data_IF_542371163295
#
_entry.id   IF_542371163295
#
_cell.length_a   1.000
_cell.length_b   1.000
_cell.length_c   1.000
_cell.angle_alpha   90.00
_cell.angle_beta   90.00
_cell.angle_gamma   90.00
#
_symmetry.space_group_name_H-M   'P 1'
#
loop_
_entity.id
_entity.type
_entity.pdbx_description
1 polymer ?
#
# COMPACT_ATOMS: atom_id res chain seq x y z
N UNK A 1 6.45 -12.99 -16.96
CA UNK A 1 6.71 -11.58 -17.63
C UNK A 1 5.90 -10.54 -17.32
N UNK A 2 5.79 -10.06 -16.76
CA UNK A 2 5.26 -8.57 -15.51
C UNK A 2 4.94 -7.83 -16.84
N UNK A 3 4.20 -7.62 -17.66
CA UNK A 3 4.01 -7.06 -18.95
C UNK A 3 3.48 -5.33 -18.82
N UNK A 4 3.27 -4.83 -17.24
CA UNK A 4 3.20 -3.80 -16.52
C UNK A 4 4.03 -3.58 -15.79
N UNK A 5 5.15 -3.92 -15.25
CA UNK A 5 6.24 -3.47 -14.57
C UNK A 5 7.23 -3.66 -15.39
N UNK A 6 8.48 -2.80 -16.07
CA UNK A 6 9.47 -3.05 -16.70
C UNK A 6 10.86 -3.01 -15.61
N UNK A 7 9.99 -2.47 -14.31
CA UNK A 7 11.44 -2.05 -13.34
C UNK A 7 11.19 -3.36 -12.23
N UNK A 8 10.19 -4.27 -12.38
CA UNK A 8 10.16 -5.23 -11.00
C UNK A 8 9.08 -4.75 -10.29
N UNK A 9 8.62 -5.68 -9.03
CA UNK A 9 8.36 -5.14 -7.89
C UNK A 9 9.14 -4.77 -6.69
N UNK A 10 8.96 -4.43 -5.88
CA UNK A 10 9.50 -4.59 -4.25
C UNK A 10 8.81 -5.36 -3.25
N UNK A 11 9.39 -6.31 -2.81
CA UNK A 11 8.91 -6.59 -1.49
C UNK A 11 9.35 -6.29 -0.15
N UNK A 12 8.72 -5.86 0.65
CA UNK A 12 8.81 -5.37 2.20
C UNK A 12 8.17 -6.41 3.03
N UNK A 13 9.02 -7.18 4.40
CA UNK A 13 8.24 -7.78 5.30
C UNK A 13 7.91 -6.98 5.96
N UNK A 14 6.98 -7.11 6.87
CA UNK A 14 6.61 -6.38 8.35
C UNK A 14 7.32 -6.71 9.95
N UNK A 15 8.24 -7.77 9.41
CA UNK A 15 8.75 -8.49 10.54
C UNK A 15 10.32 -9.06 10.20
N UNK A 16 10.55 -9.05 9.30
CA UNK A 16 11.98 -9.31 8.23
C UNK A 16 12.65 -7.87 7.39
N UNK A 17 13.53 -7.36 7.91
CA UNK A 17 14.26 -6.05 7.35
C UNK A 17 15.35 -6.78 6.46
N UNK A 18 15.70 -7.91 6.68
CA UNK A 18 16.53 -8.74 6.00
C UNK A 18 16.05 -9.32 5.02
N UNK A 19 15.01 -9.32 4.70
CA UNK A 19 14.05 -10.25 3.63
C UNK A 19 13.82 -9.49 2.24
N UNK A 20 13.98 -8.28 2.89
CA UNK A 20 13.22 -7.10 1.82
C UNK A 20 13.98 -7.21 0.33
N UNK A 21 12.98 -7.37 -1.13
CA UNK A 21 14.07 -7.28 -2.03
C UNK A 21 13.41 -6.25 -2.90
N UNK A 22 14.33 -5.97 -3.89
CA UNK A 22 13.90 -4.25 -4.83
C UNK A 22 13.83 -5.50 -6.44
N UNK A 23 13.38 -4.45 -7.21
CA UNK A 23 13.36 -4.66 -8.72
C UNK A 23 13.00 -6.22 -8.86
N UNK A 24 12.39 -6.73 -8.06
CA UNK A 24 11.89 -8.41 -7.94
C UNK A 24 11.53 -8.67 -10.25
N UNK A 25 11.53 -9.48 -11.00
CA UNK A 25 11.39 -9.52 -11.89
C UNK A 25 10.98 -10.83 -12.02
N UNK A 26 11.59 -12.03 -11.43
CA UNK A 26 11.27 -13.14 -11.42
C UNK A 26 10.38 -13.67 -10.87
N UNK A 27 8.72 -14.20 -11.02
CA UNK A 27 8.03 -14.58 -9.66
C UNK A 27 8.97 -15.88 -9.01
N UNK A 28 9.59 -16.60 -8.78
CA UNK A 28 10.36 -17.56 -8.34
C UNK A 28 11.41 -17.46 -7.64
N UNK A 29 11.67 -16.30 -7.38
CA UNK A 29 12.29 -15.24 -6.53
C UNK A 29 11.36 -14.98 -5.16
N UNK A 30 10.36 -14.18 -5.42
CA UNK A 30 9.46 -14.07 -4.37
C UNK A 30 8.74 -15.16 -3.79
N UNK A 31 8.41 -16.40 -4.52
CA UNK A 31 8.14 -17.94 -4.03
C UNK A 31 9.31 -18.21 -3.19
N UNK A 32 10.77 -18.37 -3.78
CA UNK A 32 11.12 -18.67 -2.97
C UNK A 32 11.81 -17.85 -1.17
N UNK A 33 11.39 -16.62 -1.30
CA UNK A 33 11.66 -15.46 -0.56
C UNK A 33 10.70 -16.15 0.58
N UNK A 34 9.29 -16.13 0.32
CA UNK A 34 8.20 -16.31 0.86
C UNK A 34 7.95 -17.97 1.90
N UNK A 35 8.91 -18.72 1.48
CA UNK A 35 9.11 -20.16 1.87
C UNK A 35 10.32 -20.14 3.05
N UNK A 36 11.19 -19.16 2.97
CA UNK A 36 12.26 -18.81 3.91
C UNK A 36 11.85 -18.09 4.99
N UNK A 37 10.79 -17.15 4.83
CA UNK A 37 10.54 -16.29 6.01
C UNK A 37 9.51 -16.77 6.36
N UNK A 38 9.40 -17.11 7.81
CA UNK A 38 8.81 -17.53 8.56
C UNK A 38 7.82 -16.18 9.45
N UNK A 39 6.87 -15.94 9.02
CA UNK A 39 5.90 -14.96 9.59
C UNK A 39 6.25 -15.05 11.63
N UNK A 40 6.76 -14.16 12.40
CA UNK A 40 7.10 -13.84 13.48
C UNK A 40 7.07 -12.49 14.32
N UNK A 41 6.36 -12.67 15.45
CA UNK A 41 6.21 -11.40 16.02
C UNK A 41 4.97 -10.44 15.97
N UNK A 42 5.62 -9.11 15.72
CA UNK A 42 4.23 -7.98 15.94
C UNK A 42 3.50 -7.69 14.38
N UNK A 43 3.20 -6.50 14.46
CA UNK A 43 2.77 -6.25 12.97
C UNK A 43 2.78 -4.33 12.93
N UNK A 44 3.72 -4.29 12.69
CA UNK A 44 4.46 -3.00 12.63
C UNK A 44 4.26 -2.54 11.43
N UNK A 45 2.71 -2.45 11.18
CA UNK A 45 2.67 -1.60 10.03
C UNK A 45 2.37 -0.33 9.78
N UNK A 46 2.85 0.68 10.71
CA UNK A 46 2.81 1.93 10.56
C UNK A 46 4.33 2.22 10.58
N UNK A 47 5.04 1.70 11.28
CA UNK A 47 6.47 2.33 10.59
C UNK A 47 7.16 1.43 9.59
N UNK A 48 7.22 0.06 8.70
CA UNK A 48 7.07 0.02 7.45
C UNK A 48 6.51 0.67 6.34
N UNK A 49 5.25 1.07 6.97
CA UNK A 49 4.47 2.56 5.81
C UNK A 49 5.10 3.27 5.81
N UNK A 50 5.68 3.94 6.86
CA UNK A 50 6.65 5.41 7.14
C UNK A 50 8.00 5.11 6.14
N UNK A 51 8.53 4.38 5.87
CA UNK A 51 9.94 3.61 5.41
C UNK A 51 9.65 4.03 3.83
N UNK A 52 8.67 3.16 3.48
CA UNK A 52 8.26 2.97 2.22
C UNK A 52 7.63 4.55 1.36
N UNK A 53 6.36 4.89 1.98
CA UNK A 53 5.60 6.07 1.83
C UNK A 53 6.87 7.48 1.58
N UNK A 54 7.61 7.96 2.87
CA UNK A 54 7.96 8.72 2.86
C UNK A 54 9.41 8.97 1.80
N UNK A 55 10.07 7.70 1.89
CA UNK A 55 10.71 7.79 0.74
C UNK A 55 10.32 8.01 -0.87
N UNK A 56 9.01 7.84 -1.26
CA UNK A 56 8.29 7.84 -2.39
C UNK A 56 7.90 9.18 -2.50
N UNK A 57 7.37 9.70 -1.38
CA UNK A 57 6.82 10.80 -1.40
C UNK A 57 7.73 12.20 -1.50
N UNK A 58 9.11 11.91 -1.01
CA UNK A 58 10.22 12.85 -0.82
C UNK A 58 11.12 12.93 -2.09
N UNK A 59 10.53 11.90 -2.97
CA UNK A 59 11.24 11.44 -4.54
C UNK A 59 10.19 12.53 -5.46
N UNK A 60 8.74 12.84 -5.25
CA UNK A 60 7.94 13.11 -5.90
C UNK A 60 8.09 14.63 -5.56
N UNK A 61 8.14 15.17 -4.83
CA UNK A 61 8.55 16.51 -3.55
C UNK A 61 9.62 16.96 -4.62
N UNK A 62 10.89 16.27 -4.70
CA UNK A 62 12.36 16.88 -5.66
C UNK A 62 11.94 16.87 -6.87
N UNK A 63 11.31 15.95 -7.30
CA UNK A 63 10.83 15.86 -9.13
C UNK A 63 10.06 17.11 -9.08
N UNK A 64 9.09 17.87 -8.86
CA UNK A 64 8.86 18.85 -8.73
C UNK A 64 9.32 19.91 -9.07
N UNK A 65 10.81 20.08 -8.35
CA UNK A 65 11.68 21.29 -8.50
C UNK A 65 12.28 21.26 -10.05
N UNK A 66 12.85 19.71 -11.14
CA UNK A 66 13.16 19.44 -11.87
C UNK A 66 12.26 19.18 -12.73
N UNK A 67 10.93 19.30 -12.63
CA UNK A 67 9.65 19.23 -13.63
C UNK A 67 10.00 17.82 -14.29
N UNK A 68 10.75 16.45 -13.84
CA UNK A 68 10.92 15.31 -13.77
C UNK A 68 9.79 14.56 -13.64
N UNK A 69 9.30 13.28 -14.38
CA UNK A 69 7.80 12.53 -13.61
C UNK A 69 8.06 11.22 -12.73
N UNK A 70 7.80 11.38 -12.14
CA UNK A 70 7.88 10.31 -10.76
C UNK A 70 6.81 9.32 -11.24
N UNK A 71 7.48 7.61 -11.49
CA UNK A 71 5.79 6.77 -11.85
C UNK A 71 5.39 6.57 -10.41
N UNK A 72 3.91 6.58 -11.08
CA UNK A 72 3.00 6.09 -9.43
C UNK A 72 3.04 4.77 -9.17
N UNK A 73 3.26 4.91 -7.48
CA UNK A 73 3.38 3.96 -7.05
C UNK A 73 1.81 3.23 -6.26
N UNK A 74 1.61 2.23 -6.64
CA UNK A 74 0.81 1.16 -5.61
C UNK A 74 1.15 0.54 -4.71
N UNK A 75 0.95 0.39 -3.43
CA UNK A 75 1.73 -0.59 -2.49
C UNK A 75 0.14 -1.06 -2.53
N UNK A 76 0.34 -2.59 -2.03
CA UNK A 76 -0.37 -3.66 -1.93
C UNK A 76 0.28 -4.28 -0.63
N UNK A 77 -0.58 -4.26 0.58
CA UNK A 77 -0.83 -4.41 1.94
C UNK A 77 -1.01 -5.78 2.57
N UNK A 78 -0.64 -6.96 2.17
CA UNK A 78 -0.96 -8.02 2.54
C UNK A 78 -1.15 -8.40 4.23
N UNK A 79 -2.52 -8.34 5.17
CA UNK A 79 -2.28 -8.85 6.63
C UNK A 79 -3.21 -9.30 6.68
N UNK A 80 -2.97 -9.91 7.88
CA UNK A 80 -4.18 -11.13 8.51
C UNK A 80 -4.74 -10.69 10.34
N UNK A 81 -3.79 -9.97 10.48
CA UNK A 81 -4.25 -9.05 11.86
C UNK A 81 -4.45 -7.80 11.60
N UNK A 82 -4.47 -7.62 12.93
CA UNK A 82 -4.40 -5.29 13.16
C UNK A 82 -3.26 -4.99 13.19
N UNK A 83 -2.62 -4.03 13.07
CA UNK A 83 -1.60 -3.10 13.39
C UNK A 83 -1.37 -3.09 14.97
N UNK A 84 -0.26 -3.41 14.74
CA UNK A 84 0.17 -2.98 16.18
C UNK A 84 0.52 -1.44 17.23
N UNK A 85 0.36 -0.32 15.76
CA UNK A 85 0.65 0.75 15.28
C UNK A 85 -0.46 1.55 14.97
N UNK A 86 -1.60 1.54 15.36
CA UNK A 86 -2.71 2.20 14.41
C UNK A 86 -2.87 3.20 14.29
N UNK A 87 -2.33 3.97 15.16
CA UNK A 87 -2.47 5.58 15.14
C UNK A 87 -1.56 6.14 14.37
N UNK A 88 -0.20 5.36 14.59
CA UNK A 88 1.11 5.68 13.42
C UNK A 88 0.49 5.53 11.89
N UNK A 89 -0.64 4.13 11.21
CA UNK A 89 -0.92 4.24 10.31
C UNK A 89 -1.29 5.28 9.48
N UNK A 90 -2.31 5.40 10.37
CA UNK A 90 -3.57 6.96 10.51
C UNK A 90 -3.06 8.00 10.05
N UNK A 91 -2.04 8.13 10.97
CA UNK A 91 -1.03 9.89 10.66
C UNK A 91 -0.30 9.48 9.31
N UNK A 92 0.66 8.48 9.11
CA UNK A 92 1.24 8.12 8.12
C UNK A 92 0.87 8.81 6.60
N UNK A 93 -0.56 8.19 6.78
CA UNK A 93 -1.53 8.03 5.89
C UNK A 93 -2.02 9.78 5.34
N UNK A 94 -2.52 10.31 6.51
CA UNK A 94 -3.09 11.81 6.49
C UNK A 94 -1.41 12.27 6.17
N UNK A 95 -0.65 12.09 6.80
CA UNK A 95 1.26 13.21 6.19
C UNK A 95 1.10 13.39 4.80
N UNK A 96 1.54 11.92 4.67
CA UNK A 96 1.92 11.54 3.37
C UNK A 96 0.59 12.27 1.81
N UNK A 97 -0.57 11.96 2.40
CA UNK A 97 -1.87 12.61 1.52
C UNK A 97 -1.64 14.35 1.54
N UNK A 98 -1.59 15.17 2.37
CA UNK A 98 -1.01 16.62 2.49
C UNK A 98 -0.12 16.82 1.84
N UNK A 99 0.98 16.31 2.23
CA UNK A 99 2.37 16.32 1.18
C UNK A 99 1.91 16.45 -0.40
N UNK A 100 1.54 15.30 -1.12
CA UNK A 100 1.11 14.85 -2.10
C UNK A 100 0.52 16.15 -3.14
N UNK A 101 -0.64 16.76 -1.62
CA UNK A 101 -1.48 17.43 -2.04
C UNK A 101 -1.00 19.18 -2.19
N UNK A 102 -0.11 19.55 -1.02
CA UNK A 102 0.86 20.47 -1.50
C UNK A 102 1.65 20.53 -3.18
N UNK A 103 2.40 19.33 -3.17
CA UNK A 103 2.89 19.33 -4.58
C UNK A 103 2.10 19.13 -5.81
N UNK A 104 0.77 19.56 -5.64
CA UNK A 104 -0.62 18.84 -6.29
C UNK A 104 -0.29 17.73 -7.54
N UNK A 105 0.08 16.83 -6.85
CA UNK A 105 0.50 15.55 -7.47
C UNK A 105 -0.96 15.00 -8.33
N UNK A 106 -0.80 14.02 -9.19
CA UNK A 106 -2.05 13.86 -9.58
C UNK A 106 -2.70 12.73 -8.52
N UNK A 107 -3.81 13.26 -8.30
CA UNK A 107 -5.28 12.15 -7.39
C UNK A 107 -4.31 10.24 -7.47
N UNK A 108 -4.13 10.03 -8.54
CA UNK A 108 -3.52 8.54 -8.73
C UNK A 108 -1.94 8.15 -8.32
N UNK A 109 -1.17 9.71 -8.11
CA UNK A 109 0.14 9.22 -8.04
C UNK A 109 0.81 7.92 -6.61
N UNK A 110 -0.50 7.97 -5.89
CA UNK A 110 -0.34 7.03 -4.81
C UNK A 110 -1.51 6.01 -4.43
N UNK A 111 -1.32 5.23 -4.73
CA UNK A 111 -2.86 4.29 -4.36
C UNK A 111 -2.05 3.40 -2.57
N UNK A 112 -2.63 3.15 -1.59
CA UNK A 112 -2.69 2.54 -0.78
C UNK A 112 -4.00 1.30 -1.07
N UNK A 113 -3.25 -0.20 -1.11
CA UNK A 113 -4.70 -1.42 -1.07
C UNK A 113 -4.29 -2.31 -0.03
N UNK A 114 -5.15 -2.02 0.99
CA UNK A 114 -5.12 -3.07 2.34
C UNK A 114 -6.07 -4.86 1.42
N UNK A 115 -5.74 -5.72 2.00
CA UNK A 115 -5.72 -6.91 1.36
C UNK A 115 -5.86 -8.11 2.69
N UNK A 116 -7.25 -7.88 3.32
CA UNK A 116 -7.27 -9.15 4.29
C UNK A 116 -7.21 -10.47 4.37
N UNK A 117 -6.25 -10.88 4.64
CA UNK A 117 -6.07 -12.18 4.74
C UNK A 117 -6.87 -13.17 6.04
N UNK A 118 -7.86 -13.82 6.04
CA UNK A 118 -8.21 -14.48 6.79
C UNK A 118 -9.48 -13.93 7.48
N UNK A 119 -9.76 -14.03 8.30
CA UNK A 119 -11.58 -13.92 9.33
C UNK A 119 -10.91 -12.99 10.39
N UNK A 120 -9.88 -12.90 10.80
CA UNK A 120 -9.85 -11.80 12.09
C UNK A 120 -10.71 -10.59 12.43
N UNK A 121 -11.55 -10.41 13.20
CA UNK A 121 -12.35 -9.14 13.41
C UNK A 121 -12.00 -7.97 13.02
N UNK A 122 -10.95 -7.96 14.75
CA UNK A 122 -10.10 -7.05 14.52
C UNK A 122 -9.52 -6.22 13.81
N UNK A 123 -8.83 -7.30 12.91
CA UNK A 123 -8.16 -6.60 11.48
C UNK A 123 -9.03 -6.04 10.77
N UNK A 124 -10.36 -6.45 10.53
CA UNK A 124 -11.24 -6.32 9.98
C UNK A 124 -12.15 -5.06 10.19
N UNK A 125 -12.36 -4.67 11.38
CA UNK A 125 -12.49 -3.69 12.11
C UNK A 125 -11.74 -2.25 11.77
N UNK A 126 -10.35 -2.17 11.96
CA UNK A 126 -9.54 -1.51 11.71
C UNK A 126 -9.35 -1.27 10.10
N UNK A 127 -9.64 -2.30 9.33
CA UNK A 127 -9.07 -1.82 7.55
C UNK A 127 -10.34 -0.85 7.28
N UNK A 128 -11.67 -1.50 7.99
CA UNK A 128 -13.04 -0.59 7.46
C UNK A 128 -12.77 1.11 8.45
N UNK A 129 -12.15 0.95 9.53
CA UNK A 129 -12.02 2.58 9.82
C UNK A 129 -11.21 3.18 9.33
N UNK A 130 -10.11 2.71 8.58
CA UNK A 130 -8.72 3.38 7.66
C UNK A 130 -10.16 3.68 5.93
N UNK A 131 -10.57 2.74 5.72
CA UNK A 131 -11.44 3.42 4.34
C UNK A 131 -12.42 3.92 4.87
N UNK A 132 -13.16 4.08 5.67
CA UNK A 132 -13.96 4.74 5.88
C UNK A 132 -13.77 6.44 6.77
N UNK A 133 -12.85 6.51 7.57
CA UNK A 133 -12.68 7.56 8.55
C UNK A 133 -11.57 8.69 7.47
N UNK A 134 -10.56 8.13 6.60
CA UNK A 134 -9.87 9.18 6.36
C UNK A 134 -9.85 10.32 5.11
N UNK A 135 -11.04 10.09 4.30
CA UNK A 135 -11.74 10.76 3.60
C UNK A 135 -13.02 12.04 4.16
N UNK A 136 -13.99 11.87 5.26
CA UNK A 136 -14.82 12.97 5.22
C UNK A 136 -14.26 13.74 6.69
N UNK A 137 -12.91 12.80 7.51
CA UNK A 137 -13.03 13.41 8.88
C UNK A 137 -11.58 14.63 8.87
N UNK A 138 -10.86 14.27 7.40
CA UNK A 138 -9.50 14.92 7.96
C UNK A 138 -9.29 15.59 6.31
N UNK A 139 -10.24 15.71 5.16
CA UNK A 139 -10.13 16.40 4.04
C UNK A 139 -9.08 15.82 2.89
N UNK A 140 -8.31 15.22 3.40
CA UNK A 140 -7.09 14.32 2.34
C UNK A 140 -7.61 13.64 1.52
N UNK A 141 -7.08 13.59 0.55
CA UNK A 141 -7.19 12.86 -1.21
C UNK A 141 -7.31 11.33 -0.85
N UNK A 142 -8.20 11.05 -2.19
CA UNK A 142 -8.65 9.16 -1.91
C UNK A 142 -7.23 8.88 -2.19
N UNK A 143 -6.89 7.87 -1.53
CA UNK A 143 -5.62 6.77 -1.49
C UNK A 143 -5.53 5.01 -1.08
N UNK A 144 -6.52 5.19 -0.40
CA UNK A 144 -6.73 4.01 0.24
C UNK A 144 -7.95 3.27 0.00
N UNK A 145 -7.56 2.02 -0.08
CA UNK A 145 -8.66 1.00 -0.15
C UNK A 145 -8.68 -0.25 0.65
N UNK A 146 -9.51 -1.31 1.03
CA UNK A 146 -9.60 -1.62 2.04
C UNK A 146 -10.60 -3.21 1.06
N UNK A 147 -9.75 -4.33 0.99
CA UNK A 147 -10.47 -5.72 0.61
C UNK A 147 -10.53 -6.79 1.24
N UNK A 148 -11.42 -8.21 1.30
CA UNK A 148 -11.12 -8.62 2.27
C UNK A 148 -10.58 -10.16 0.89
N UNK A 149 -9.54 -10.78 1.53
CA UNK A 149 -9.34 -11.96 0.24
C UNK A 149 -10.38 -12.99 0.14
N UNK A 150 -10.77 -13.09 -1.10
CA UNK A 150 -12.51 -14.21 -1.35
C UNK A 150 -11.82 -15.41 -1.22
N UNK A 151 -10.30 -15.71 -1.45
CA UNK A 151 -9.99 -17.50 -1.91
C UNK A 151 -9.32 -17.29 -3.21
N UNK A 152 -9.70 -16.35 -4.16
CA UNK A 152 -8.62 -16.15 -5.66
C UNK A 152 -8.70 -14.89 -5.65
N UNK A 153 -7.70 -14.45 -6.77
CA UNK A 153 -6.78 -13.29 -6.93
C UNK A 153 -7.28 -13.28 -8.49
N UNK A 154 -8.42 -12.82 -8.49
CA UNK A 154 -8.65 -11.97 -10.11
C UNK A 154 -8.29 -10.98 -10.88
N UNK A 155 -8.26 -11.03 -12.44
CA UNK A 155 -7.40 -9.53 -12.88
C UNK A 155 -8.73 -8.56 -11.93
N UNK A 156 -9.87 -8.65 -12.09
CA UNK A 156 -10.84 -7.74 -11.05
C UNK A 156 -10.59 -7.25 -9.70
N UNK A 157 -9.93 -8.48 -9.15
CA UNK A 157 -9.71 -8.38 -7.85
C UNK A 157 -8.50 -7.25 -7.69
N UNK A 158 -7.42 -7.64 -8.55
CA UNK A 158 -6.41 -6.85 -8.55
C UNK A 158 -6.63 -5.55 -9.36
N UNK A 159 -7.49 -5.36 -10.17
CA UNK A 159 -7.85 -4.09 -10.93
C UNK A 159 -8.76 -2.90 -10.03
N UNK A 160 -9.35 -3.86 -9.25
CA UNK A 160 -9.81 -2.77 -7.94
C UNK A 160 -9.26 -2.40 -7.03
N UNK A 161 -7.78 -3.39 -6.52
CA UNK A 161 -6.53 -3.29 -5.78
C UNK A 161 -6.03 -1.82 -6.23
N UNK A 162 -6.28 -1.61 -7.85
CA UNK A 162 -4.79 -1.00 -8.38
C UNK A 162 -6.18 0.20 -9.30
N UNK A 163 -6.99 0.54 -9.04
CA UNK A 163 -8.12 1.76 -9.72
C UNK A 163 -9.16 1.77 -8.49
N UNK A 164 -9.10 1.15 -7.34
CA UNK A 164 -10.22 1.70 -6.63
C UNK A 164 -9.65 2.88 -5.61
N UNK A 165 -8.86 3.34 -5.59
CA UNK A 165 -8.20 4.54 -5.33
C UNK A 165 -8.07 5.43 -6.28
N UNK A 166 -8.09 5.35 -7.33
CA UNK A 166 -8.37 6.11 -8.81
C UNK A 166 -10.07 6.76 -9.37
N UNK A 167 -10.92 5.62 -8.98
CA UNK A 167 -12.06 5.71 -9.52
C UNK A 167 -13.45 4.77 -8.81
N UNK A 168 -14.15 5.35 -8.99
CA UNK A 168 -15.17 4.72 -7.87
C UNK A 168 -16.28 3.99 -8.35
N UNK A 169 -16.50 4.54 -9.87
CA UNK A 169 -16.98 3.51 -10.84
C UNK A 169 -17.06 2.11 -10.66
N UNK A 170 -16.51 1.84 -10.17
CA UNK A 170 -16.24 -0.29 -9.90
C UNK A 170 -16.58 -0.26 -8.49
N UNK A 171 -17.19 0.68 -7.20
CA UNK A 171 -17.44 0.10 -6.24
C UNK A 171 -19.30 -0.20 -6.22
N UNK A 172 -19.61 -1.29 -6.66
CA UNK A 172 -21.08 -1.10 -7.02
C UNK A 172 -21.20 -2.82 -5.87
#
# INVERSE_FOLDING_TARGET
>A
STKYDKDGIDVVFLNNDGARLEHVVDPAVVERTFREVEPFGSTPTGMVLDEVLRAYVEQVEDAKATRERVKPLLVLVLTDGRADDPDMVKDIIVEMAQRLDEVRAPPYQLGLQFIQIGADPDARAFLQELDDDLKPQLGVRDMVDCTPYAGEISPEFLLKAALGSVNKALDG
#
